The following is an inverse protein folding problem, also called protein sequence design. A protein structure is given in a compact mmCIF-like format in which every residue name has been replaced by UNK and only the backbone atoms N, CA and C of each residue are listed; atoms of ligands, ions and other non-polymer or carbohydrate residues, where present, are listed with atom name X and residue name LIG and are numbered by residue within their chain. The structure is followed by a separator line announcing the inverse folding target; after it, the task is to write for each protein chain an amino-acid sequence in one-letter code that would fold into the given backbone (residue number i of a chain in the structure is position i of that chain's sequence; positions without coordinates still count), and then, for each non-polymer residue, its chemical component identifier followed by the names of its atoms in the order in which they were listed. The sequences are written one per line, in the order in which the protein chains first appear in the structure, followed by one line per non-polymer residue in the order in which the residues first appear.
data_IF_357477459378
#
_entry.id   IF_357477459378
#
_cell.length_a   1.000
_cell.length_b   1.000
_cell.length_c   1.000
_cell.angle_alpha   90.00
_cell.angle_beta   90.00
_cell.angle_gamma   90.00
#
_symmetry.space_group_name_H-M   'P 1'
#
loop_
_entity.id
_entity.type
_entity.pdbx_description
1 polymer ?
#
# COMPACT_ATOMS: atom_id res chain seq x y z
N UNK A 1 -25.00 25.03 -26.91
CA UNK A 1 -23.52 24.87 -26.91
C UNK A 1 -23.16 26.12 -25.12
N UNK A 2 -23.69 26.96 -25.06
CA UNK A 2 -23.06 27.56 -23.35
C UNK A 2 -22.96 26.75 -22.47
N UNK A 3 -24.10 25.94 -22.21
CA UNK A 3 -23.76 24.90 -21.22
C UNK A 3 -22.91 23.68 -21.68
N UNK A 4 -22.70 23.59 -22.15
CA UNK A 4 -21.40 22.59 -23.22
C UNK A 4 -19.63 22.80 -22.54
N UNK A 5 -19.63 24.17 -23.71
CA UNK A 5 -18.50 24.78 -22.97
C UNK A 5 -18.49 25.35 -21.47
N UNK A 6 -19.54 25.52 -20.60
CA UNK A 6 -19.47 25.50 -19.06
C UNK A 6 -18.98 23.65 -18.56
N UNK A 7 -19.56 22.90 -19.13
CA UNK A 7 -19.57 21.62 -18.62
C UNK A 7 -17.85 21.48 -18.52
N UNK A 8 -17.16 21.42 -20.09
CA UNK A 8 -15.95 21.20 -20.14
C UNK A 8 -15.06 22.34 -19.40
N UNK A 9 -15.20 23.65 -18.91
CA UNK A 9 -14.45 24.30 -18.55
C UNK A 9 -14.43 23.83 -16.34
N UNK A 10 -15.81 23.44 -16.38
CA UNK A 10 -15.89 22.88 -15.30
C UNK A 10 -14.80 21.18 -15.01
N UNK A 11 -15.06 20.51 -16.11
CA UNK A 11 -13.95 19.26 -15.96
C UNK A 11 -12.75 19.45 -16.12
N UNK A 12 -12.25 20.40 -16.63
CA UNK A 12 -10.99 21.12 -17.19
C UNK A 12 -10.36 21.61 -16.14
N UNK A 13 -11.22 22.29 -14.96
CA UNK A 13 -10.87 22.83 -13.72
C UNK A 13 -10.69 21.08 -12.78
N UNK A 14 -11.68 20.45 -12.63
CA UNK A 14 -11.51 19.44 -11.50
C UNK A 14 -10.46 18.37 -11.73
N UNK A 15 -10.17 18.38 -13.09
CA UNK A 15 -8.88 17.85 -14.06
C UNK A 15 -7.59 18.18 -13.61
N UNK A 16 -7.42 19.52 -13.29
CA UNK A 16 -6.65 20.36 -13.26
C UNK A 16 -6.06 20.35 -11.89
N UNK A 17 -6.82 20.33 -10.63
CA UNK A 17 -6.93 20.39 -9.35
C UNK A 17 -6.53 18.83 -8.80
N UNK A 18 -7.18 17.95 -9.60
CA UNK A 18 -6.93 16.51 -9.18
C UNK A 18 -5.62 15.96 -9.85
N UNK A 19 -5.14 16.58 -10.86
CA UNK A 19 -3.33 16.53 -11.42
C UNK A 19 -2.54 17.35 -9.95
N UNK A 20 -2.97 18.75 -9.99
CA UNK A 20 -2.42 18.81 -8.77
C UNK A 20 -2.29 18.21 -7.30
N UNK A 21 -3.13 17.89 -6.87
CA UNK A 21 -3.36 17.05 -5.58
C UNK A 21 -2.46 15.91 -5.59
N UNK A 22 -2.56 15.21 -6.76
CA UNK A 22 -1.96 14.04 -7.04
C UNK A 22 -0.23 14.35 -7.00
N UNK A 23 -0.05 15.08 -7.61
CA UNK A 23 1.55 15.70 -7.31
C UNK A 23 1.97 15.85 -6.04
N UNK A 24 1.33 16.67 -5.45
CA UNK A 24 1.41 16.98 -3.86
C UNK A 24 1.54 15.60 -2.76
N UNK A 25 0.79 15.03 -3.30
CA UNK A 25 0.74 13.26 -2.68
C UNK A 25 1.78 12.77 -2.76
N UNK A 26 2.11 12.92 -4.17
CA UNK A 26 3.95 12.51 -4.48
C UNK A 26 5.17 12.98 -4.35
N UNK A 27 4.73 14.25 -3.85
CA UNK A 27 5.73 15.27 -3.01
C UNK A 27 6.47 14.65 -2.46
N UNK A 28 5.66 14.50 -1.18
CA UNK A 28 6.26 14.09 0.43
C UNK A 28 6.18 12.81 0.56
N UNK A 29 7.22 12.01 1.25
CA UNK A 29 7.56 10.36 1.50
C UNK A 29 6.30 10.13 2.21
N UNK A 30 6.04 11.02 2.90
CA UNK A 30 4.67 10.59 4.03
C UNK A 30 2.99 10.73 3.66
N UNK A 31 3.04 11.31 2.55
CA UNK A 31 1.71 11.94 2.12
C UNK A 31 0.44 10.56 2.34
N UNK A 32 0.89 9.56 1.46
CA UNK A 32 -0.03 8.52 1.52
C UNK A 32 0.14 7.58 2.81
N UNK A 33 1.43 7.92 4.05
CA UNK A 33 0.64 7.64 5.26
C UNK A 33 -0.14 7.90 6.14
N UNK A 34 -0.30 9.80 6.18
CA UNK A 34 -1.30 10.47 6.46
C UNK A 34 -2.44 10.19 6.24
N UNK A 35 -2.68 10.25 4.82
CA UNK A 35 -3.89 9.94 4.10
C UNK A 35 -4.95 8.78 4.71
N UNK A 36 -3.95 7.67 4.68
CA UNK A 36 -4.36 6.68 5.11
C UNK A 36 -4.79 6.64 6.35
N UNK A 37 -4.34 6.90 7.60
CA UNK A 37 -4.56 6.76 8.93
C UNK A 37 -5.24 7.83 8.97
N UNK A 38 -5.47 9.34 8.63
CA UNK A 38 -6.89 10.43 8.49
C UNK A 38 -8.22 9.16 8.02
N UNK A 39 -7.90 8.68 6.95
CA UNK A 39 -9.21 8.03 6.43
C UNK A 39 -9.80 6.99 7.29
N UNK A 40 -8.55 5.93 7.38
CA UNK A 40 -8.79 5.26 8.40
C UNK A 40 -9.71 5.57 9.92
N UNK A 41 -8.90 6.11 10.23
CA UNK A 41 -9.81 7.16 11.86
C UNK A 41 -11.30 7.94 11.47
N UNK A 42 -11.78 7.98 10.22
CA UNK A 42 -12.60 8.94 9.74
C UNK A 42 -13.52 7.39 9.59
N UNK A 43 -13.40 6.69 8.73
CA UNK A 43 -14.17 5.11 8.61
C UNK A 43 -14.51 4.96 10.30
N UNK A 44 -13.60 4.97 10.72
CA UNK A 44 -13.82 4.11 12.29
C UNK A 44 -14.96 5.17 13.22
N UNK A 45 -14.58 6.46 12.94
CA UNK A 45 -15.35 7.04 14.05
C UNK A 45 -16.96 7.08 13.00
N UNK A 46 -16.98 7.24 11.72
CA UNK A 46 -18.04 7.47 10.95
C UNK A 46 -18.77 5.66 11.10
N UNK A 47 -18.23 4.65 10.95
CA UNK A 47 -18.83 3.35 11.28
C UNK A 47 -18.90 2.71 12.40
N UNK A 48 -18.64 3.18 14.09
CA UNK A 48 -18.41 2.70 15.07
C UNK A 48 -18.89 1.60 15.69
N UNK A 49 -20.68 2.10 15.43
CA UNK A 49 -21.41 0.97 15.69
C UNK A 49 -21.49 -0.13 14.74
N UNK A 50 -21.14 -0.29 13.61
CA UNK A 50 -21.16 -1.43 13.34
C UNK A 50 -19.24 -2.25 13.28
N UNK A 51 -18.49 -1.19 13.53
CA UNK A 51 -17.20 -1.87 14.26
C UNK A 51 -16.82 -2.42 15.47
N UNK A 52 -18.43 -2.01 16.43
CA UNK A 52 -18.26 -2.38 17.88
C UNK A 52 -18.76 -3.88 17.47
N UNK A 53 -20.19 -4.20 16.76
CA UNK A 53 -20.59 -5.29 16.31
C UNK A 53 -19.33 -6.32 15.79
N UNK A 54 -18.88 -6.04 14.75
CA UNK A 54 -17.62 -6.56 14.41
C UNK A 54 -16.51 -7.02 15.44
N UNK A 55 -16.32 -6.30 16.45
CA UNK A 55 -15.28 -6.63 17.29
C UNK A 55 -15.43 -7.71 18.23
N UNK A 56 -17.11 -7.37 18.33
CA UNK A 56 -17.65 -8.81 19.12
C UNK A 56 -17.66 -9.96 18.51
N UNK A 57 -18.05 -9.76 17.26
CA UNK A 57 -18.34 -11.07 16.84
C UNK A 57 -16.68 -11.73 16.57
N UNK A 58 -15.57 -11.11 16.43
CA UNK A 58 -13.95 -11.43 16.40
C UNK A 58 -13.97 -11.99 18.08
N UNK A 59 -14.38 -11.32 19.03
CA UNK A 59 -13.98 -11.79 20.22
C UNK A 59 -14.45 -13.04 20.27
N UNK A 60 -15.75 -13.11 20.05
CA UNK A 60 -16.30 -14.40 20.11
C UNK A 60 -15.77 -15.43 19.52
N UNK A 61 -15.35 -15.03 18.51
CA UNK A 61 -14.53 -16.38 17.77
C UNK A 61 -13.31 -16.61 17.79
N UNK A 62 -12.92 -15.83 18.44
CA UNK A 62 -11.10 -16.16 18.97
C UNK A 62 -10.97 -16.80 20.65
N UNK A 63 -11.96 -16.08 21.13
CA UNK A 63 -12.39 -16.95 22.37
C UNK A 63 -12.51 -18.41 22.16
N UNK A 64 -14.39 -18.38 21.50
CA UNK A 64 -13.89 -20.30 21.04
C UNK A 64 -12.86 -20.93 20.66
N UNK A 65 -12.10 -20.00 19.87
CA UNK A 65 -10.65 -20.94 19.12
C UNK A 65 -9.33 -21.07 20.10
N UNK A 66 -9.23 -19.61 20.76
CA UNK A 66 -7.85 -19.52 21.39
C UNK A 66 -7.76 -19.03 22.76
N UNK A 67 -8.87 -19.20 23.05
CA UNK A 67 -9.38 -18.53 24.70
C UNK A 67 -9.18 -17.02 25.08
N UNK A 68 -8.59 -16.42 23.91
CA UNK A 68 -8.40 -15.04 23.88
C UNK A 68 -7.89 -14.31 22.89
N UNK A 69 -8.56 -13.21 22.85
CA UNK A 69 -8.41 -12.05 21.81
C UNK A 69 -7.33 -11.05 21.98
N UNK A 70 -6.65 -10.89 20.74
CA UNK A 70 -5.37 -9.79 21.01
C UNK A 70 -6.01 -8.80 20.87
N UNK A 71 -5.68 -7.59 21.46
CA UNK A 71 -6.19 -6.26 21.68
C UNK A 71 -5.95 -5.94 20.19
N UNK A 72 -4.56 -5.62 19.17
CA UNK A 72 -4.36 -5.74 18.04
C UNK A 72 -5.32 -6.17 16.90
N UNK A 73 -6.19 -6.66 17.09
CA UNK A 73 -7.49 -7.49 15.94
C UNK A 73 -8.66 -6.96 16.01
N UNK A 74 -8.55 -5.90 16.84
CA UNK A 74 -9.94 -5.22 17.17
C UNK A 74 -10.12 -3.26 16.35
N UNK A 75 -10.62 -3.34 15.96
CA UNK A 75 -11.28 -1.97 15.55
C UNK A 75 -10.99 -1.08 17.23
N UNK A 76 -10.71 0.29 16.79
CA UNK A 76 -9.89 1.09 15.71
C UNK A 76 -8.19 0.55 15.76
N UNK A 77 -7.58 -0.48 16.76
CA UNK A 77 -6.04 -0.53 17.05
C UNK A 77 -5.63 -1.52 15.69
N UNK A 78 -6.72 -1.79 14.87
CA UNK A 78 -5.83 -2.85 13.83
C UNK A 78 -4.89 -1.99 12.70
N UNK A 79 -4.92 -0.71 12.90
CA UNK A 79 -4.11 0.18 11.89
C UNK A 79 -2.77 0.22 12.43
N UNK A 80 -2.16 -0.72 13.63
CA UNK A 80 -0.98 -0.62 14.12
C UNK A 80 -0.46 -1.81 13.61
N UNK A 81 -1.53 -2.87 13.84
CA UNK A 81 -0.97 -4.45 12.70
C UNK A 81 -0.71 -3.99 11.48
N UNK A 82 -0.73 -2.86 10.62
CA UNK A 82 -0.51 -2.19 9.43
C UNK A 82 1.11 -1.21 9.17
N UNK A 83 0.90 -0.48 10.66
CA UNK A 83 2.26 0.23 10.67
C UNK A 83 3.17 -1.39 10.90
N UNK A 84 2.81 -2.38 11.41
CA UNK A 84 4.26 -3.15 12.13
C UNK A 84 4.54 -3.59 10.51
N UNK A 85 3.62 -4.05 9.78
CA UNK A 85 3.45 -4.86 8.63
C UNK A 85 4.35 -4.14 8.00
N UNK A 86 4.09 -2.41 7.80
CA UNK A 86 5.19 -1.31 6.90
C UNK A 86 6.59 -1.60 7.23
N UNK A 87 6.85 -2.17 8.56
CA UNK A 87 8.09 -1.51 9.32
C UNK A 87 8.98 -2.80 8.72
N UNK A 88 8.04 -4.00 9.38
CA UNK A 88 8.78 -5.05 8.19
C UNK A 88 9.27 -5.70 7.32
N UNK A 89 8.44 -4.93 6.59
CA UNK A 89 8.38 -4.75 4.79
C UNK A 89 9.96 -3.68 4.53
N UNK A 90 9.67 -2.90 5.58
CA UNK A 90 10.99 -1.50 4.98
C UNK A 90 12.26 -2.63 5.63
N UNK A 91 12.43 -3.20 6.61
CA UNK A 91 13.48 -3.62 7.33
C UNK A 91 14.18 -4.87 6.41
N UNK A 92 12.82 -5.08 6.09
CA UNK A 92 13.32 -6.53 4.53
C UNK A 92 13.84 -5.72 3.33
N UNK A 93 13.42 -4.48 2.76
CA UNK A 93 13.14 -4.33 1.55
C UNK A 93 14.87 -3.40 1.56
N UNK A 94 15.28 -2.89 3.09
CA UNK A 94 16.49 -2.17 3.27
C UNK A 94 17.47 -3.36 3.32
N UNK A 95 17.50 -4.17 3.98
CA UNK A 95 18.44 -5.64 4.06
C UNK A 95 18.81 -6.21 2.33
N UNK A 96 17.64 -6.15 1.56
CA UNK A 96 18.24 -6.64 0.61
C UNK A 96 19.15 -5.37 -0.69
N UNK A 97 18.37 -4.25 -0.42
CA UNK A 97 18.87 -3.49 -0.74
C UNK A 97 20.95 -2.94 -0.56
N UNK A 98 21.02 -2.97 0.41
CA UNK A 98 21.85 -2.85 1.62
C UNK A 98 22.72 -4.52 0.67
N UNK A 99 22.62 -5.78 0.60
CA UNK A 99 23.18 -6.31 0.18
C UNK A 99 23.34 -6.44 -1.16
N UNK A 100 22.46 -5.47 -2.17
CA UNK A 100 22.58 -5.54 -3.53
C UNK A 100 23.74 -4.55 -3.90
N UNK A 101 23.62 -3.19 -2.72
CA UNK A 101 24.90 -2.17 -2.80
C UNK A 101 26.16 -2.58 -2.49
N UNK A 102 25.97 -4.25 -1.50
CA UNK A 102 27.53 -4.14 -1.28
C UNK A 102 27.77 -5.38 -2.26
N UNK A 103 27.01 -5.80 -2.47
CA UNK A 103 27.28 -6.42 -4.19
C UNK A 103 28.41 -6.10 -5.06
N UNK A 104 27.75 -4.65 -5.17
CA UNK A 104 27.61 -3.88 -6.41
C UNK A 104 29.24 -2.73 -6.09
N UNK A 105 29.33 -2.66 -4.59
CA UNK A 105 30.62 -2.06 -4.42
C UNK A 105 30.46 -0.42 -4.12
N UNK A 106 29.29 -0.16 -4.25
CA UNK A 106 28.72 1.21 -4.32
C UNK A 106 28.91 2.27 -2.92
N UNK A 107 29.42 3.51 -2.75
CA UNK A 107 29.04 3.95 -1.45
C UNK A 107 28.50 5.66 -1.34
N UNK A 108 26.81 5.05 -1.78
CA UNK A 108 26.42 6.36 -1.51
C UNK A 108 25.32 5.87 -0.35
N UNK A 109 25.45 6.85 0.77
CA UNK A 109 24.11 6.73 1.68
C UNK A 109 23.25 7.53 1.57
N UNK A 110 23.54 8.74 0.99
CA UNK A 110 21.76 9.73 0.62
C UNK A 110 20.75 9.01 0.21
N UNK A 111 21.35 8.13 -0.95
CA UNK A 111 20.16 7.51 -2.05
C UNK A 111 19.55 6.47 -1.37
N UNK A 112 19.83 5.73 -0.72
CA UNK A 112 19.48 5.10 0.24
C UNK A 112 18.13 5.39 0.86
N UNK A 113 18.34 6.57 1.88
CA UNK A 113 17.33 7.84 2.52
C UNK A 113 16.21 7.77 1.31
N UNK A 114 16.73 8.24 0.12
CA UNK A 114 15.76 8.37 -0.98
C UNK A 114 14.76 7.42 -1.54
N UNK A 115 15.13 6.03 -1.59
CA UNK A 115 14.95 5.07 -1.95
C UNK A 115 13.87 4.67 -0.31
N UNK A 116 14.05 4.67 0.41
CA UNK A 116 13.39 4.44 1.76
C UNK A 116 12.08 5.23 1.73
N UNK A 117 12.19 6.85 1.35
CA UNK A 117 10.98 7.28 1.17
C UNK A 117 9.98 7.14 0.08
N UNK A 118 10.57 6.45 -1.02
CA UNK A 118 10.10 5.93 -2.20
C UNK A 118 8.77 4.90 -1.66
N UNK A 119 9.72 3.55 -1.10
CA UNK A 119 9.35 2.88 -0.69
C UNK A 119 8.57 2.64 0.66
N UNK A 120 8.46 3.80 1.20
CA UNK A 120 7.09 4.58 2.30
C UNK A 120 6.13 4.40 1.48
N UNK A 121 6.20 5.60 0.46
CA UNK A 121 5.23 6.17 -0.28
C UNK A 121 4.23 5.03 -1.50
N UNK A 122 5.01 4.47 -1.73
CA UNK A 122 4.16 3.17 -2.43
C UNK A 122 3.92 2.13 -1.58
N UNK A 123 4.58 1.49 -0.42
CA UNK A 123 3.58 0.83 0.60
C UNK A 123 2.45 1.33 0.71
N UNK A 124 2.25 2.70 1.40
CA UNK A 124 1.32 3.08 2.06
C UNK A 124 -0.11 3.59 0.74
N UNK A 125 0.41 3.90 -0.44
CA UNK A 125 -0.49 3.73 -1.80
C UNK A 125 -0.47 2.73 -1.68
N UNK A 126 -0.30 1.79 -1.61
CA UNK A 126 -0.80 0.49 -1.86
C UNK A 126 -2.12 0.19 -0.80
N UNK A 127 -1.99 0.59 0.55
CA UNK A 127 -2.94 0.05 1.19
C UNK A 127 -4.03 1.04 1.32
N UNK A 128 -3.40 2.32 1.06
CA UNK A 128 -4.68 3.19 0.57
C UNK A 128 -5.95 2.89 -0.18
N UNK A 129 -5.15 2.39 -1.91
CA UNK A 129 -5.57 1.49 -2.62
C UNK A 129 -6.55 0.54 -2.00
N UNK A 130 -5.83 -0.38 -0.99
CA UNK A 130 -6.75 -1.66 -0.69
C UNK A 130 -7.50 -1.36 -0.11
N UNK A 131 -7.65 -0.20 1.42
CA UNK A 131 -8.41 -0.16 1.63
C UNK A 131 -9.96 0.67 1.40
N UNK A 132 -9.33 1.53 0.45
CA UNK A 132 -10.73 2.19 -0.44
C UNK A 132 -11.36 1.25 -1.62
N UNK A 133 -10.81 0.58 -2.19
CA UNK A 133 -10.92 -0.87 -3.16
C UNK A 133 -11.74 -1.71 -2.17
N UNK A 134 -11.21 -2.35 -1.10
CA UNK A 134 -12.15 -3.43 -0.25
C UNK A 134 -13.74 -2.86 0.28
N UNK A 135 -13.25 -1.55 0.53
CA UNK A 135 -14.82 -0.53 1.03
C UNK A 135 -16.02 -0.59 -0.08
N UNK A 136 -15.23 -0.08 -1.27
CA UNK A 136 -15.91 -0.08 -2.77
C UNK A 136 -16.30 -1.59 -2.47
N UNK A 137 -16.07 -2.33 -2.92
CA UNK A 137 -16.10 -3.88 -3.13
C UNK A 137 -17.16 -4.49 -1.90
N UNK A 138 -16.48 -4.00 -0.89
CA UNK A 138 -17.74 -3.68 0.11
C UNK A 138 -19.39 -3.72 -0.18
N UNK A 139 -19.67 -2.82 -1.31
CA UNK A 139 -21.02 -1.93 -1.10
C UNK A 139 -21.98 -3.06 -2.10
N UNK A 140 -20.75 -4.43 -2.73
CA UNK A 140 -21.45 -5.87 -3.66
C UNK A 140 -21.47 -6.65 -2.68
N UNK A 141 -21.40 -6.81 -1.52
CA UNK A 141 -20.96 -7.63 -0.96
C UNK A 141 -22.37 -9.03 -0.98
N UNK A 142 -23.52 -8.31 -1.50
CA UNK A 142 -24.70 -9.62 -1.82
C UNK A 142 -24.47 -9.74 -3.46
N UNK A 143 -23.40 -9.54 -4.19
CA UNK A 143 -23.45 -9.93 -5.66
C UNK A 143 -22.86 -11.64 -5.40
N UNK A 144 -23.70 -12.13 -6.43
CA UNK A 144 -23.08 -13.67 -6.94
C UNK A 144 -21.43 -13.56 -7.08
N UNK A 145 -21.45 -12.47 -7.49
CA UNK A 145 -19.90 -12.15 -8.25
C UNK A 145 -18.66 -12.15 -7.47
N UNK A 146 -19.31 -11.57 -5.73
CA UNK A 146 -18.13 -10.88 -4.93
C UNK A 146 -17.16 -11.41 -5.09
N UNK A 147 -16.96 -12.37 -4.83
CA UNK A 147 -15.74 -13.35 -4.46
C UNK A 147 -15.15 -13.02 -6.22
N UNK A 148 -15.33 -13.21 -6.93
CA UNK A 148 -14.44 -12.89 -8.22
C UNK A 148 -13.97 -11.59 -8.45
N UNK A 149 -14.93 -10.62 -8.49
CA UNK A 149 -14.47 -9.06 -8.08
C UNK A 149 -13.46 -8.97 -7.22
N UNK A 150 -13.38 -9.38 -5.64
CA UNK A 150 -12.53 -9.40 -5.13
C UNK A 150 -11.06 -9.54 -4.86
N UNK A 151 -10.98 -11.10 -6.08
CA UNK A 151 -9.80 -11.80 -6.36
C UNK A 151 -9.46 -10.47 -7.49
N UNK A 152 -10.15 -10.23 -8.07
CA UNK A 152 -9.51 -9.89 -9.12
C UNK A 152 -8.68 -8.45 -8.91
N UNK A 153 -9.36 -7.50 -7.82
CA UNK A 153 -8.90 -6.37 -7.53
C UNK A 153 -7.42 -6.69 -6.66
N UNK A 154 -6.89 -7.66 -6.27
CA UNK A 154 -6.47 -7.85 -5.68
C UNK A 154 -5.25 -8.53 -6.32
N UNK A 155 -5.38 -9.56 -7.16
CA UNK A 155 -4.54 -9.63 -8.45
C UNK A 155 -3.84 -8.30 -8.98
N UNK A 156 -4.95 -7.81 -9.51
CA UNK A 156 -4.38 -6.18 -10.15
C UNK A 156 -3.40 -5.44 -9.20
N UNK A 157 -3.72 -5.56 -7.90
CA UNK A 157 -3.16 -4.11 -7.08
C UNK A 157 -2.17 -4.89 -6.61
N UNK A 158 -1.77 -6.44 -6.63
CA UNK A 158 -0.71 -6.82 -6.37
C UNK A 158 0.35 -6.97 -7.41
N UNK A 159 -0.42 -6.71 -9.03
CA UNK A 159 0.65 -6.41 -9.97
C UNK A 159 0.99 -5.27 -10.00
N UNK A 160 0.44 -4.48 -9.41
CA UNK A 160 0.66 -2.55 -10.09
C UNK A 160 1.77 -2.54 -8.08
N UNK A 161 1.82 -3.00 -7.88
CA UNK A 161 2.80 -3.43 -6.57
C UNK A 161 4.07 -3.39 -7.37
N UNK A 162 3.87 -4.61 -7.94
CA UNK A 162 5.45 -4.74 -8.59
C UNK A 162 6.01 -4.20 -9.57
N UNK A 163 5.12 -3.96 -10.00
CA UNK A 163 5.57 -2.67 -11.53
C UNK A 163 5.55 -1.24 -10.62
N UNK A 164 5.25 -0.69 -9.91
CA UNK A 164 5.33 0.87 -9.03
C UNK A 164 7.14 0.53 -8.78
N UNK A 165 7.22 -1.02 -7.57
CA UNK A 165 8.37 -0.65 -6.85
C UNK A 165 9.50 -1.54 -8.26
N UNK A 166 9.82 -2.03 -8.73
CA UNK A 166 10.66 -2.13 -9.85
C UNK A 166 10.73 -0.96 -10.80
N UNK A 167 9.94 0.09 -11.21
CA UNK A 167 10.46 1.14 -12.03
C UNK A 167 10.92 2.43 -10.86
N UNK A 168 10.38 2.13 -9.77
CA UNK A 168 11.22 3.25 -8.23
C UNK A 168 12.37 2.73 -8.22
N UNK A 169 12.88 1.41 -8.32
CA UNK A 169 14.40 0.63 -7.72
C UNK A 169 15.05 1.22 -9.00
N UNK A 170 14.62 0.76 -10.28
CA UNK A 170 15.25 1.22 -11.36
C UNK A 170 15.66 2.41 -11.71
N UNK A 171 14.64 3.46 -11.21
CA UNK A 171 14.91 4.55 -11.43
C UNK A 171 15.82 5.19 -10.77
N UNK A 172 16.17 4.86 -9.33
CA UNK A 172 16.61 5.71 -8.24
C UNK A 172 17.99 4.93 -8.44
N UNK A 173 18.53 3.74 -8.94
CA UNK A 173 19.82 2.72 -9.03
C UNK A 173 20.38 3.23 -10.21
N UNK A 174 19.75 3.89 -11.52
CA UNK A 174 20.38 4.35 -12.88
C UNK A 174 21.03 4.85 -12.28
N UNK A 175 21.02 6.36 -11.67
CA UNK A 175 21.63 7.54 -11.22
C UNK A 175 23.07 6.68 -10.30
N UNK A 176 23.23 5.58 -10.07
CA UNK A 176 23.98 4.97 -8.79
C UNK A 176 25.35 4.25 -9.68
N UNK A 177 25.12 3.52 -10.37
CA UNK A 177 25.84 2.75 -11.68
C UNK A 177 25.42 2.67 -12.93
N UNK A 178 26.07 2.45 -13.68
CA UNK A 178 26.14 2.69 -15.65
C UNK A 178 25.96 0.92 -15.39
N UNK A 179 24.98 0.30 -14.32
CA UNK A 179 24.17 -1.40 -14.62
C UNK A 179 23.06 -1.13 -15.52
N UNK A 180 23.02 -1.91 -16.04
CA UNK A 180 22.04 -2.38 -16.80
C UNK A 180 20.90 -2.23 -16.64
N UNK A 181 19.29 -1.08 -16.49
CA UNK A 181 18.46 -1.08 -16.27
C UNK A 181 17.86 -1.68 -16.40
N UNK A 182 17.52 -2.71 -17.22
CA UNK A 182 16.74 -4.02 -17.05
C UNK A 182 16.88 -4.87 -16.11
N UNK A 183 17.86 -5.21 -15.23
CA UNK A 183 18.88 -5.96 -14.71
C UNK A 183 18.58 -5.32 -13.25
N UNK A 184 19.17 -3.87 -12.80
CA UNK A 184 17.85 -2.99 -11.41
C UNK A 184 16.48 -3.37 -11.15
N UNK A 185 15.74 -3.09 -12.97
CA UNK A 185 14.35 -3.27 -12.61
C UNK A 185 13.95 -4.48 -12.44
N UNK A 186 14.86 -5.66 -12.40
CA UNK A 186 14.18 -7.12 -12.39
C UNK A 186 14.28 -7.02 -10.67
N UNK A 187 15.44 -6.42 -10.31
CA UNK A 187 15.79 -6.74 -8.72
C UNK A 187 14.62 -6.37 -8.27
N UNK A 188 14.15 -4.86 -8.79
CA UNK A 188 13.32 -4.10 -7.76
C UNK A 188 11.66 -4.76 -7.74
N UNK A 189 11.23 -5.51 -8.86
CA UNK A 189 10.05 -6.66 -8.90
C UNK A 189 10.44 -7.92 -7.78
N UNK A 190 11.63 -8.52 -7.51
CA UNK A 190 11.54 -9.25 -7.23
C UNK A 190 11.45 -8.92 -5.59
N UNK A 191 11.88 -7.92 -4.89
CA UNK A 191 11.34 -7.39 -3.15
C UNK A 191 10.00 -7.43 -3.01
N UNK A 192 9.25 -7.25 -3.61
CA UNK A 192 7.66 -7.04 -3.16
C UNK A 192 7.54 -8.81 -3.36
N UNK A 193 7.80 -9.39 -4.36
CA UNK A 193 7.39 -11.02 -4.49
C UNK A 193 7.90 -11.91 -3.57
N UNK A 194 9.29 -11.68 -3.09
CA UNK A 194 9.86 -12.66 -1.84
C UNK A 194 9.08 -12.14 -0.70
N UNK A 195 8.94 -10.55 -0.28
CA UNK A 195 7.84 -10.59 0.74
C UNK A 195 6.92 -11.17 0.86
N UNK A 196 5.91 -11.24 -0.31
CA UNK A 196 4.64 -11.68 -0.02
C UNK A 196 5.08 -13.30 -0.20
N UNK A 197 5.90 -14.02 -0.96
CA UNK A 197 6.25 -15.44 -0.39
C UNK A 197 6.58 -15.77 0.97
N UNK A 198 6.77 -14.76 1.58
CA UNK A 198 7.64 -14.74 3.05
C UNK A 198 6.74 -14.88 3.72
N UNK A 199 5.61 -13.54 3.53
CA UNK A 199 4.29 -13.15 4.77
C UNK A 199 3.81 -14.55 4.50
N UNK A 200 3.90 -15.19 3.16
CA UNK A 200 2.73 -16.56 3.12
C UNK A 200 3.22 -17.73 3.52
N UNK A 201 4.35 -17.96 3.52
CA UNK A 201 4.74 -18.87 4.04
C UNK A 201 4.70 -18.85 6.21
N UNK A 202 5.12 -17.97 6.27
CA UNK A 202 4.59 -17.46 7.70
C UNK A 202 3.51 -17.45 8.46
N UNK A 203 2.21 -17.37 7.61
CA UNK A 203 1.27 -17.64 7.51
C UNK A 203 0.51 -18.51 7.74
N UNK A 204 0.80 -19.91 6.72
CA UNK A 204 0.76 -21.16 6.43
C UNK A 204 1.60 -22.06 7.65
N UNK A 205 2.68 -21.68 8.34
CA UNK A 205 3.17 -22.42 9.19
C UNK A 205 2.36 -22.13 10.70
#
# INVERSE_FOLDING_TARGET
MKNLLFLQSRFQRITNVSISIWKLLWSKGWSFFLLYTILYFIHCFTSWDKLKLANIQIELEMVSRYGSVSFWQLYPFQIVSIYYLYLLYLCFSIVLVFLYLKFRSSKEPNKLFQLTKKMTQSFFFLILCLFIGNLSIGLIQESYYYSLYLFGFWIVLFLLFIKVNGSMFSQSMYFVSDTNPKFTKSFGYFIPIVWSAMMFWIVSV
#
